data_IF_977722390297
#
_entry.id   IF_977722390297
#
_cell.length_a   1.000
_cell.length_b   1.000
_cell.length_c   1.000
_cell.angle_alpha   90.00
_cell.angle_beta   90.00
_cell.angle_gamma   90.00
#
_symmetry.space_group_name_H-M   'P 1'
#
loop_
_entity.id
_entity.type
_entity.pdbx_description
1 polymer ?
#
# COMPACT_ATOMS: atom_id res chain seq x y z
N UNK A 1 -6.01 -8.48 5.23
CA UNK A 1 -6.81 -6.99 4.50
C UNK A 1 -5.72 -6.29 4.16
N UNK A 2 -6.19 -5.35 2.87
CA UNK A 2 -5.44 -4.54 2.10
C UNK A 2 -5.85 -3.44 2.62
N UNK A 3 -5.00 -2.12 2.02
CA UNK A 3 -4.88 -1.22 2.21
C UNK A 3 -4.14 -0.43 1.39
N UNK A 4 -4.86 0.68 0.77
CA UNK A 4 -4.05 1.51 -0.33
C UNK A 4 -3.96 3.09 0.18
N UNK A 5 -3.18 3.82 -0.69
CA UNK A 5 -3.09 4.78 -0.64
C UNK A 5 -3.99 6.24 -1.38
N UNK A 6 -4.33 7.43 -0.82
CA UNK A 6 -5.16 7.96 -1.60
C UNK A 6 -4.26 9.22 -1.79
N UNK A 7 -4.44 9.76 -2.91
CA UNK A 7 -3.39 11.48 -3.04
C UNK A 7 -4.10 12.63 -2.35
N UNK A 8 -3.30 12.83 -1.64
CA UNK A 8 -3.97 14.09 -0.69
C UNK A 8 -4.78 15.21 -1.25
N UNK A 9 -4.36 15.92 -2.57
CA UNK A 9 -4.83 16.89 -3.47
C UNK A 9 -5.95 15.94 -4.21
N UNK A 10 -6.12 14.86 -5.10
CA UNK A 10 -7.03 14.47 -5.72
C UNK A 10 -8.08 14.00 -4.86
N UNK A 11 -7.71 13.30 -3.61
CA UNK A 11 -8.84 12.20 -2.86
C UNK A 11 -9.21 11.08 -4.00
N UNK A 12 -8.04 10.91 -4.94
CA UNK A 12 -8.13 9.41 -5.63
C UNK A 12 -7.19 8.34 -4.60
N UNK A 13 -7.41 7.18 -5.44
CA UNK A 13 -6.68 6.01 -5.16
C UNK A 13 -5.15 6.04 -5.57
N UNK A 14 -4.40 5.96 -5.69
CA UNK A 14 -2.92 5.59 -6.30
C UNK A 14 -3.02 4.57 -7.01
N UNK A 15 -2.75 4.77 -8.87
CA UNK A 15 -3.02 3.63 -9.42
C UNK A 15 -1.95 3.83 -10.19
N UNK A 16 -1.26 2.80 -10.98
CA UNK A 16 -0.44 2.53 -11.84
C UNK A 16 -1.03 1.32 -12.97
N UNK A 17 -0.81 1.78 -13.78
CA UNK A 17 -1.04 1.19 -14.97
C UNK A 17 -2.80 0.66 -15.18
N UNK A 18 -3.58 1.16 -14.82
CA UNK A 18 -4.85 0.87 -14.18
C UNK A 18 -5.12 0.14 -12.82
N UNK A 19 -3.71 -0.44 -12.18
CA UNK A 19 -4.31 -1.07 -10.99
C UNK A 19 -4.14 -0.27 -9.91
N UNK A 20 -4.74 -0.26 -8.71
CA UNK A 20 -5.03 0.27 -7.33
C UNK A 20 -3.53 -0.14 -6.81
N UNK A 21 -2.88 0.59 -6.43
CA UNK A 21 -1.40 0.28 -5.49
C UNK A 21 -1.80 0.01 -4.01
N UNK A 22 -1.81 -1.09 -3.92
CA UNK A 22 -2.48 -1.87 -2.32
C UNK A 22 -0.80 -2.47 -2.14
N UNK A 23 -1.34 -2.29 -0.07
CA UNK A 23 -0.11 -3.09 0.87
C UNK A 23 -1.11 -3.75 1.88
N UNK A 24 -0.38 -5.00 2.36
CA UNK A 24 -1.05 -5.43 3.76
C UNK A 24 -0.89 -5.23 5.03
N UNK A 25 -0.03 -4.39 4.99
CA UNK A 25 0.39 -3.45 6.35
C UNK A 25 0.05 -1.91 5.85
N UNK A 26 -0.73 -1.37 7.46
CA UNK A 26 -0.87 -0.14 7.32
C UNK A 26 0.12 0.87 7.90
N UNK A 27 0.71 -0.15 9.05
CA UNK A 27 1.52 1.31 9.43
C UNK A 27 3.09 1.19 9.02
N UNK A 28 3.08 -0.02 7.65
CA UNK A 28 4.60 0.08 7.10
C UNK A 28 4.02 1.47 5.88
N UNK A 29 2.44 1.46 5.34
CA UNK A 29 2.38 2.41 4.45
C UNK A 29 2.42 4.21 5.32
N UNK A 30 2.26 3.92 6.60
CA UNK A 30 2.08 5.27 7.19
C UNK A 30 3.20 5.62 7.66
N UNK A 31 4.32 4.99 7.51
CA UNK A 31 5.57 4.92 7.85
C UNK A 31 6.28 5.54 6.38
N UNK A 32 6.65 5.00 5.80
CA UNK A 32 6.39 5.41 4.45
C UNK A 32 5.99 6.77 3.28
N UNK A 33 4.62 6.63 3.81
CA UNK A 33 4.24 7.75 3.21
C UNK A 33 3.25 8.69 4.38
N UNK A 34 3.94 9.49 5.19
CA UNK A 34 3.26 10.32 6.31
C UNK A 34 2.74 11.00 6.16
N UNK A 35 2.62 11.66 4.70
CA UNK A 35 2.01 12.91 4.34
C UNK A 35 0.28 12.47 3.46
N UNK A 36 0.11 11.20 3.18
CA UNK A 36 -0.58 10.53 2.22
C UNK A 36 -1.78 9.90 3.25
N UNK A 37 -3.23 9.71 2.39
CA UNK A 37 -4.02 9.55 3.73
C UNK A 37 -4.21 7.97 2.84
N UNK A 38 -4.49 6.98 4.13
CA UNK A 38 -4.59 5.51 4.12
C UNK A 38 -6.00 5.10 4.43
N UNK A 39 -6.45 4.32 3.01
CA UNK A 39 -7.81 3.68 3.25
C UNK A 39 -7.81 2.13 3.47
N UNK A 40 -8.64 1.64 4.08
CA UNK A 40 -8.82 -0.21 3.62
C UNK A 40 -9.38 -0.26 2.06
N UNK A 41 -8.57 -1.00 1.21
CA UNK A 41 -9.63 -1.27 0.02
C UNK A 41 -10.73 -1.55 0.02
N UNK A 42 -11.77 -0.40 -0.33
CA UNK A 42 -13.01 -0.66 -1.05
C UNK A 42 -13.64 -2.16 -1.66
N UNK A 43 -14.23 -2.50 -1.35
CA UNK A 43 -15.08 -4.12 -1.45
C UNK A 43 -15.39 -3.71 -3.08
N UNK A 44 -15.36 -2.78 -3.48
CA UNK A 44 -15.91 -3.37 -5.36
C UNK A 44 -14.97 -2.95 -6.08
N UNK A 45 -13.47 -3.12 -5.43
CA UNK A 45 -12.28 -3.26 -5.76
C UNK A 45 -11.87 -5.34 -5.94
N UNK A 46 -11.84 -5.73 -7.35
CA UNK A 46 -11.37 -6.78 -7.45
C UNK A 46 -9.93 -6.75 -7.17
N UNK A 47 -9.38 -8.13 -6.87
CA UNK A 47 -8.15 -8.36 -6.38
C UNK A 47 -7.61 -8.43 -7.74
N UNK A 48 -8.18 -8.55 -9.19
CA UNK A 48 -7.46 -8.51 -10.80
C UNK A 48 -7.00 -7.22 -11.28
N UNK A 49 -7.45 -6.14 -10.15
CA UNK A 49 -7.16 -5.04 -9.76
C UNK A 49 -6.23 -4.16 -9.07
N UNK A 50 -6.02 -5.05 -8.39
CA UNK A 50 -4.84 -4.05 -7.54
C UNK A 50 -3.25 -4.89 -8.04
N UNK A 51 -2.75 -3.89 -7.40
CA UNK A 51 -0.86 -3.85 -7.16
C UNK A 51 -0.37 -3.97 -5.98
N UNK A 52 0.25 -4.85 -5.34
CA UNK A 52 1.14 -4.88 -4.42
C UNK A 52 2.18 -3.42 -4.79
N UNK A 53 2.38 -2.92 -3.80
CA UNK A 53 3.08 -1.81 -3.81
C UNK A 53 4.43 -1.68 -4.61
N UNK A 54 4.95 -3.15 -3.56
CA UNK A 54 6.28 -3.34 -3.67
C UNK A 54 6.86 -4.28 -5.13
N UNK A 55 5.66 -4.67 -5.91
CA UNK A 55 5.93 -4.78 -6.74
C UNK A 55 5.95 -3.61 -8.09
N UNK A 56 5.86 -1.87 -7.43
CA UNK A 56 6.00 -1.06 -8.56
C UNK A 56 7.13 -0.75 -9.10
N UNK A 57 7.57 -0.20 -9.80
CA UNK A 57 8.45 -0.40 -10.43
C UNK A 57 9.90 0.89 -9.99
N UNK A 58 9.10 1.79 -9.74
CA UNK A 58 9.90 2.94 -8.78
C UNK A 58 10.07 2.48 -7.17
N UNK A 59 9.62 1.59 -6.92
CA UNK A 59 9.43 1.28 -5.22
C UNK A 59 10.24 0.18 -5.26
N UNK A 60 11.32 -0.44 -5.80
CA UNK A 60 12.31 -1.68 -6.30
C UNK A 60 13.57 -1.17 -5.04
N UNK A 61 13.39 -0.39 -4.90
CA UNK A 61 14.81 0.13 -3.87
C UNK A 61 14.48 0.62 -2.48
N UNK A 62 13.02 0.33 -2.43
CA UNK A 62 12.35 0.90 -1.12
C UNK A 62 12.69 -0.10 -0.01
N UNK A 63 12.57 -0.05 0.77
CA UNK A 63 13.21 -1.09 2.08
C UNK A 63 11.40 -1.21 2.51
N UNK A 64 10.59 -2.10 3.18
CA UNK A 64 9.51 -2.22 3.89
C UNK A 64 9.68 -3.29 4.99
N UNK A 65 10.74 -2.43 6.10
CA UNK A 65 10.89 -3.02 7.21
C UNK A 65 9.80 -3.77 7.96
N UNK A 66 8.69 -3.03 8.29
CA UNK A 66 7.88 -3.34 9.00
C UNK A 66 6.89 -4.87 9.01
N UNK A 67 6.85 -5.08 7.17
CA UNK A 67 6.34 -6.35 6.93
C UNK A 67 7.30 -7.29 6.93
N UNK A 68 8.67 -7.19 6.38
CA UNK A 68 9.57 -7.99 7.09
C UNK A 68 9.51 -8.08 8.31
N UNK A 69 10.04 -7.70 9.19
CA UNK A 69 10.13 -7.84 10.65
C UNK A 69 8.70 -8.30 11.33
N UNK A 70 7.71 -8.48 10.83
CA UNK A 70 6.59 -9.13 11.58
C UNK A 70 6.38 -10.17 12.46
N UNK A 71 7.36 -11.12 11.50
CA UNK A 71 7.68 -12.28 12.11
C UNK A 71 8.51 -12.31 13.47
N UNK A 72 9.15 -11.53 13.77
CA UNK A 72 9.72 -11.11 14.55
C UNK A 72 9.00 -10.96 15.96
N UNK A 73 8.38 -10.39 16.46
CA UNK A 73 7.28 -9.93 17.25
C UNK A 73 6.33 -10.99 17.69
N UNK A 74 6.01 -12.56 17.10
CA UNK A 74 5.10 -13.40 17.61
C UNK A 74 6.44 -14.19 18.28
N UNK A 75 6.82 -13.76 19.46
CA UNK A 75 7.33 -14.90 19.83
C UNK A 75 6.10 -15.14 21.63
#
# INVERSE_FOLDING_TARGET
MKYCLVGRVSGEILTYQGYALVHDNKSELEYLFPNERIIPLPRYYGEDLTMDIRNHPDMTNVKFPLADNWGQFRR
#
